data_IF_407673917995
#
_entry.id   IF_407673917995
#
_cell.length_a   1.000
_cell.length_b   1.000
_cell.length_c   1.000
_cell.angle_alpha   90.00
_cell.angle_beta   90.00
_cell.angle_gamma   90.00
#
_symmetry.space_group_name_H-M   'P 1'
#
loop_
_entity.id
_entity.type
_entity.pdbx_description
1 polymer ?
#
# COMPACT_ATOMS: atom_id res chain seq x y z
N UNK A 1 19.83 -6.32 4.41
CA UNK A 1 18.79 -5.85 3.35
C UNK A 1 18.11 -5.30 3.85
N UNK A 2 17.61 -4.08 3.06
CA UNK A 2 17.20 -2.74 3.20
C UNK A 2 16.36 -1.92 2.75
N UNK A 3 15.26 -0.60 2.91
CA UNK A 3 15.14 -0.17 1.61
C UNK A 3 15.58 0.13 0.75
N UNK A 4 16.91 0.04 0.52
CA UNK A 4 17.85 0.71 -0.60
C UNK A 4 17.28 -0.83 -1.78
N UNK A 5 17.22 -2.09 -1.15
CA UNK A 5 17.44 -3.19 -2.30
C UNK A 5 15.84 -3.32 -3.23
N UNK A 6 15.13 -2.54 -2.52
CA UNK A 6 13.82 -2.41 -3.29
C UNK A 6 13.58 -1.34 -4.50
N UNK A 7 14.52 0.13 -3.65
CA UNK A 7 14.53 0.98 -4.54
C UNK A 7 15.07 1.37 -5.52
N UNK A 8 16.77 0.28 -5.73
CA UNK A 8 17.54 -0.37 -6.56
C UNK A 8 17.25 -1.45 -7.33
N UNK A 9 16.02 -1.96 -7.30
CA UNK A 9 15.70 -3.01 -8.14
C UNK A 9 16.72 -4.32 -7.58
N UNK A 10 16.85 -4.05 -7.15
CA UNK A 10 17.97 -5.38 -6.36
C UNK A 10 16.82 -6.51 -6.12
N UNK A 11 15.77 -6.19 -5.43
CA UNK A 11 14.81 -7.05 -4.95
C UNK A 11 13.32 -6.75 -5.60
N UNK A 12 12.15 -7.15 -5.80
CA UNK A 12 11.15 -6.51 -6.55
C UNK A 12 10.27 -6.45 -4.95
N UNK A 13 9.48 -5.22 -4.93
CA UNK A 13 8.58 -5.01 -3.99
C UNK A 13 6.92 -6.26 -3.84
N UNK A 14 7.12 -6.72 -2.77
CA UNK A 14 6.07 -7.84 -2.49
C UNK A 14 5.33 -7.19 -1.56
N UNK A 15 5.41 -5.82 -0.75
CA UNK A 15 4.41 -5.79 0.30
C UNK A 15 2.99 -5.19 -0.37
N UNK A 16 1.95 -5.84 0.48
CA UNK A 16 0.46 -5.50 0.26
C UNK A 16 0.06 -4.45 1.68
N UNK A 17 -0.61 -3.86 1.29
CA UNK A 17 -0.85 -2.80 2.16
C UNK A 17 -2.10 -3.94 3.37
N UNK A 18 -1.62 -3.76 4.87
CA UNK A 18 -2.39 -4.26 5.29
C UNK A 18 -3.81 -3.61 6.27
N UNK A 19 -3.83 -2.91 5.60
CA UNK A 19 -5.02 -1.41 5.83
C UNK A 19 -5.67 -1.01 4.88
N UNK A 20 -7.32 -0.42 4.34
CA UNK A 20 -7.60 -0.28 3.75
C UNK A 20 -6.81 1.54 3.63
N UNK A 21 -6.35 2.46 2.85
CA UNK A 21 -6.49 3.50 2.81
C UNK A 21 -7.28 4.08 2.25
N UNK A 22 -8.13 5.13 3.01
CA UNK A 22 -8.98 5.87 2.52
C UNK A 22 -8.51 7.00 1.74
N UNK A 23 -9.46 8.14 0.96
CA UNK A 23 -8.85 9.31 -0.21
C UNK A 23 -9.35 10.71 0.71
N UNK A 24 -9.64 10.65 1.89
CA UNK A 24 -9.60 11.30 2.79
C UNK A 24 -9.65 10.92 3.96
N UNK A 25 -8.96 11.65 5.52
CA UNK A 25 -8.49 11.40 6.83
C UNK A 25 -10.52 11.84 6.96
N UNK A 26 -11.68 11.96 6.82
CA UNK A 26 -12.52 12.29 6.84
C UNK A 26 -13.69 11.62 6.81
N UNK A 27 -13.40 10.69 5.63
CA UNK A 27 -13.81 8.19 5.68
C UNK A 27 -13.90 8.04 7.24
N UNK A 28 -13.00 8.70 7.88
CA UNK A 28 -12.94 7.28 9.19
C UNK A 28 -13.46 7.30 10.04
N UNK A 29 -13.97 6.24 10.66
CA UNK A 29 -13.51 5.22 10.31
C UNK A 29 -14.16 4.18 9.73
N UNK A 30 -15.03 4.47 8.98
CA UNK A 30 -15.78 3.55 7.77
C UNK A 30 -15.26 3.78 6.37
N UNK A 31 -14.34 3.33 5.61
CA UNK A 31 -13.98 3.55 4.18
C UNK A 31 -14.79 3.12 3.41
N UNK A 32 -16.01 3.70 2.80
CA UNK A 32 -16.96 2.89 1.90
C UNK A 32 -16.13 3.25 0.09
N UNK A 33 -15.30 4.35 0.22
CA UNK A 33 -14.79 4.25 -1.47
C UNK A 33 -13.02 4.50 -0.98
N UNK A 34 -12.74 3.44 -0.89
CA UNK A 34 -11.05 3.61 -0.69
C UNK A 34 -10.15 3.84 -1.89
N UNK A 35 -9.22 5.12 -1.82
CA UNK A 35 -7.85 5.19 -2.24
C UNK A 35 -7.40 4.00 -3.00
N UNK A 36 -6.72 3.24 -1.99
CA UNK A 36 -6.46 1.74 -1.97
C UNK A 36 -7.01 0.85 -1.13
N UNK A 37 -7.51 -0.42 -1.77
CA UNK A 37 -8.02 -1.05 -0.92
C UNK A 37 -7.12 -2.19 0.13
N UNK A 38 -7.77 -2.76 0.84
CA UNK A 38 -6.43 -3.92 1.80
C UNK A 38 -5.86 -4.87 0.69
N UNK A 39 -4.52 -5.35 1.03
CA UNK A 39 -4.24 -5.96 -0.10
C UNK A 39 -3.35 -5.74 -1.28
N UNK A 40 -3.60 -4.14 -1.71
CA UNK A 40 -2.97 -3.33 -2.46
C UNK A 40 -1.54 -3.54 -2.32
N UNK A 41 -1.11 -3.90 -4.00
CA UNK A 41 0.34 -3.92 -3.86
C UNK A 41 0.92 -3.62 -5.06
N UNK A 42 1.75 -2.55 -5.44
CA UNK A 42 2.44 -2.58 -6.49
C UNK A 42 3.21 -3.90 -7.15
N UNK A 43 2.05 -4.95 -7.26
CA UNK A 43 3.10 -5.71 -8.25
C UNK A 43 3.38 -5.33 -9.62
N UNK A 44 4.72 -5.87 -10.24
CA UNK A 44 5.09 -4.84 -11.37
C UNK A 44 4.52 -5.97 -12.36
#
# INVERSE_FOLDING_TARGET
QGVVDGLFGIRPFTGKLPYTWPRSADDLPDVADPLFPFGFGPER
#
